data_IF_482049446331
#
_entry.id   IF_482049446331
#
_cell.length_a   1.000
_cell.length_b   1.000
_cell.length_c   1.000
_cell.angle_alpha   90.00
_cell.angle_beta   90.00
_cell.angle_gamma   90.00
#
_symmetry.space_group_name_H-M   'P 1'
#
loop_
_entity.id
_entity.type
_entity.pdbx_description
1 polymer ?
#
# COMPACT_ATOMS: atom_id res chain seq x y z
N UNK A 1 -11.08 21.85 11.71
CA UNK A 1 -10.67 20.53 12.19
C UNK A 1 -10.01 20.00 11.94
N UNK A 2 -9.16 20.13 12.85
CA UNK A 2 -7.43 19.09 12.45
C UNK A 2 -7.64 18.02 13.26
N UNK A 3 -7.75 17.00 12.76
CA UNK A 3 -7.91 15.45 12.59
C UNK A 3 -6.17 15.13 13.55
N UNK A 4 -6.48 14.82 14.58
CA UNK A 4 -5.29 13.92 14.58
C UNK A 4 -4.20 12.99 13.78
N UNK A 5 -3.49 13.04 13.43
CA UNK A 5 -2.40 12.26 12.53
C UNK A 5 -1.30 11.82 13.47
N UNK A 6 -1.53 10.59 14.01
CA UNK A 6 -0.42 10.09 14.47
C UNK A 6 0.77 9.58 13.43
N UNK A 7 1.88 9.51 13.64
CA UNK A 7 2.96 9.56 12.45
C UNK A 7 3.26 7.82 12.24
N UNK A 8 2.90 7.05 10.97
CA UNK A 8 3.23 6.02 10.94
C UNK A 8 4.07 5.20 11.32
N UNK A 9 3.88 4.10 12.28
CA UNK A 9 5.28 3.51 12.97
C UNK A 9 6.05 2.28 12.34
N UNK A 10 6.58 2.43 11.74
CA UNK A 10 7.19 1.10 10.93
C UNK A 10 7.18 -0.07 11.64
N UNK A 11 7.16 0.20 13.23
CA UNK A 11 7.41 -1.07 14.12
C UNK A 11 5.71 -1.97 14.17
N UNK A 12 6.12 -3.12 14.04
CA UNK A 12 5.31 -4.35 14.73
C UNK A 12 4.16 -3.98 15.68
N UNK A 13 3.38 -4.24 14.96
CA UNK A 13 1.87 -3.89 15.39
C UNK A 13 1.48 -2.00 15.33
N UNK A 14 1.81 -1.74 15.13
CA UNK A 14 1.73 -0.10 14.76
C UNK A 14 1.00 0.07 13.44
N UNK A 15 -0.08 1.21 14.02
CA UNK A 15 -0.74 1.54 12.45
C UNK A 15 -0.55 2.15 11.39
N UNK A 16 -0.04 1.37 10.21
CA UNK A 16 0.31 2.01 9.20
C UNK A 16 -1.62 2.91 8.74
N UNK A 17 -1.29 3.95 8.15
CA UNK A 17 -2.03 4.67 7.54
C UNK A 17 -1.94 4.78 6.58
N UNK A 18 -2.27 4.28 5.74
CA UNK A 18 -2.79 3.59 3.75
C UNK A 18 -3.32 4.76 3.70
N UNK A 19 -3.47 5.53 1.80
CA UNK A 19 -4.41 5.42 1.50
C UNK A 19 -5.04 4.45 0.50
N UNK A 20 -6.70 4.59 0.72
CA UNK A 20 -7.55 3.34 0.28
C UNK A 20 -7.29 2.96 -1.22
N UNK A 21 -6.79 4.14 -1.97
CA UNK A 21 -6.15 4.32 -3.69
C UNK A 21 -5.15 3.00 -3.49
N UNK A 22 -4.07 2.75 -2.73
CA UNK A 22 -3.00 2.15 -2.42
C UNK A 22 -3.42 0.52 -2.28
N UNK A 23 -5.07 0.35 -1.53
CA UNK A 23 -4.86 -0.95 -1.00
C UNK A 23 -5.64 -1.49 -2.58
N UNK A 24 -6.38 -0.89 -3.10
CA UNK A 24 -7.27 -1.14 -3.77
C UNK A 24 -6.77 -1.15 -5.44
N UNK A 25 -5.51 0.07 -5.48
CA UNK A 25 -4.86 -0.19 -6.84
C UNK A 25 -3.94 -1.26 -7.09
N UNK A 26 -3.15 -1.88 -5.70
CA UNK A 26 -2.25 -2.80 -5.64
C UNK A 26 -2.64 -4.56 -6.42
N UNK A 27 -3.53 -4.64 -5.80
CA UNK A 27 -4.67 -6.00 -6.55
C UNK A 27 -5.07 -6.05 -7.92
N UNK A 28 -5.40 -5.29 -8.00
CA UNK A 28 -5.77 -4.63 -9.84
C UNK A 28 -4.34 -4.50 -10.87
N UNK A 29 -3.10 -3.90 -10.45
CA UNK A 29 -2.02 -3.93 -10.92
C UNK A 29 -1.97 -5.71 -10.89
N UNK A 30 -1.36 -6.33 -9.66
CA UNK A 30 -0.97 -7.49 -9.64
C UNK A 30 -2.09 -8.59 -10.61
N UNK A 31 -3.14 -8.48 -10.58
CA UNK A 31 -4.26 -8.76 -11.67
C UNK A 31 -4.06 -8.69 -12.98
N UNK A 32 -3.95 -7.73 -13.63
CA UNK A 32 -3.40 -6.87 -14.73
C UNK A 32 -2.41 -7.31 -15.34
N UNK A 33 -1.29 -7.33 -14.87
CA UNK A 33 0.15 -7.68 -15.13
C UNK A 33 0.52 -9.07 -14.83
N UNK A 34 -0.25 -9.99 -14.21
CA UNK A 34 -0.06 -10.80 -13.68
C UNK A 34 0.96 -11.34 -12.83
N UNK A 35 0.88 -10.36 -11.86
CA UNK A 35 2.21 -9.79 -10.87
C UNK A 35 1.98 -11.00 -9.76
N UNK A 36 2.78 -11.20 -8.61
CA UNK A 36 2.74 -11.73 -7.60
C UNK A 36 2.51 -10.58 -6.61
N UNK A 37 1.56 -10.08 -5.40
CA UNK A 37 1.55 -9.24 -4.66
C UNK A 37 2.68 -8.37 -4.40
N UNK A 38 3.72 -9.42 -3.94
CA UNK A 38 5.37 -8.79 -3.84
C UNK A 38 5.90 -7.50 -5.08
N UNK A 39 5.54 -8.47 -6.37
CA UNK A 39 5.77 -7.51 -7.35
C UNK A 39 4.98 -6.42 -7.85
N UNK A 40 3.88 -6.17 -7.51
CA UNK A 40 3.01 -5.42 -7.74
C UNK A 40 3.19 -4.51 -6.38
N UNK A 41 3.40 -4.62 -5.00
CA UNK A 41 3.59 -3.87 -4.31
C UNK A 41 4.98 -2.89 -4.78
N UNK A 42 5.47 -3.20 -5.06
CA UNK A 42 7.29 -3.34 -5.87
C UNK A 42 6.70 -2.21 -7.16
N UNK A 43 5.88 -2.26 -7.94
CA UNK A 43 6.16 -1.51 -9.10
C UNK A 43 4.86 -0.37 -8.56
N UNK A 44 4.16 -0.65 -7.50
CA UNK A 44 3.04 0.56 -6.90
C UNK A 44 4.06 1.86 -6.39
N UNK A 45 5.09 1.25 -5.60
CA UNK A 45 5.93 2.29 -5.48
C UNK A 45 7.10 2.68 -6.01
N UNK A 46 7.51 2.13 -7.16
CA UNK A 46 7.93 2.68 -8.11
C UNK A 46 7.45 3.65 -9.16
N UNK A 47 5.96 3.46 -9.01
CA UNK A 47 5.10 4.63 -9.77
C UNK A 47 5.06 6.07 -8.95
N UNK A 48 4.64 5.68 -7.87
CA UNK A 48 4.79 6.29 -6.32
C UNK A 48 5.43 7.53 -6.40
N UNK A 49 6.94 6.87 -6.90
CA UNK A 49 8.29 7.16 -6.40
C UNK A 49 8.65 8.81 -7.80
N UNK A 50 8.23 7.64 -9.03
CA UNK A 50 8.27 8.57 -10.24
C UNK A 50 7.27 9.70 -9.99
N UNK A 51 6.32 9.76 -9.30
CA UNK A 51 5.24 10.74 -9.54
C UNK A 51 5.52 11.70 -8.49
N UNK A 52 7.02 11.36 -7.69
CA UNK A 52 7.37 12.13 -6.36
C UNK A 52 6.09 12.17 -5.43
N UNK A 53 5.85 11.46 -5.70
CA UNK A 53 4.40 11.51 -4.40
C UNK A 53 4.40 10.62 -3.35
N UNK A 54 4.38 11.20 -1.61
CA UNK A 54 4.66 10.64 -0.52
C UNK A 54 3.29 9.74 -0.22
N UNK A 55 3.24 8.57 -0.54
CA UNK A 55 2.36 7.73 -0.51
C UNK A 55 2.60 6.88 -0.02
N UNK A 56 1.85 6.04 1.14
CA UNK A 56 1.94 4.82 1.76
C UNK A 56 1.68 3.94 1.30
N UNK A 57 2.24 3.15 0.47
CA UNK A 57 2.01 2.18 0.43
C UNK A 57 2.04 0.35 1.21
N UNK A 58 0.43 -0.33 1.40
CA UNK A 58 0.73 -1.23 2.02
C UNK A 58 1.81 -2.18 1.60
N UNK A 59 2.16 -3.18 2.24
CA UNK A 59 3.44 -4.04 2.30
C UNK A 59 2.20 -5.37 2.00
N UNK A 60 2.54 -6.62 1.03
CA UNK A 60 2.06 -7.30 0.71
C UNK A 60 1.51 -8.03 1.56
N UNK A 61 2.12 -8.68 3.42
CA UNK A 61 0.91 -9.07 3.76
C UNK A 61 -0.38 -8.63 4.67
N UNK A 62 -0.38 -7.09 4.15
CA UNK A 62 -1.65 -5.87 4.69
C UNK A 62 -1.95 -6.47 3.55
N UNK A 63 -2.13 -6.03 2.27
CA UNK A 63 -2.69 -6.80 1.18
C UNK A 63 -3.22 -8.38 0.96
N UNK A 64 -2.66 -9.52 1.57
CA UNK A 64 -2.94 -10.62 1.82
C UNK A 64 -3.66 -10.95 2.49
N UNK A 65 -3.96 -10.01 3.50
CA UNK A 65 -5.02 -10.36 4.52
C UNK A 65 -6.51 -9.80 4.07
N UNK A 66 -6.28 -9.00 3.24
CA UNK A 66 -7.62 -7.65 3.01
C UNK A 66 -8.25 -8.73 1.70
N UNK A 67 -7.65 -9.40 1.14
CA UNK A 67 -7.94 -10.00 -0.10
C UNK A 67 -8.63 -11.11 0.45
N UNK A 68 -8.46 -11.28 1.80
CA UNK A 68 -9.18 -12.82 2.09
C UNK A 68 -10.80 -12.69 2.65
N UNK A 69 -11.21 -11.52 2.73
CA UNK A 69 -12.36 -10.97 3.30
C UNK A 69 -13.36 -11.70 1.76
#
# INVERSE_FOLDING_TARGET
MAGWAAPCRKTRGGQPRYIDLAIETTPMLGMRFELCLRQAEGLLNSVLDMMATDLAVPEHTTLSRRARI
#
